data_IF_825251140923
#
_entry.id   IF_825251140923
#
_cell.length_a   1.000
_cell.length_b   1.000
_cell.length_c   1.000
_cell.angle_alpha   90.00
_cell.angle_beta   90.00
_cell.angle_gamma   90.00
#
_symmetry.space_group_name_H-M   'P 1'
#
loop_
_entity.id
_entity.type
_entity.pdbx_description
1 polymer ?
#
# COMPACT_ATOMS: atom_id res chain seq x y z
N UNK A 1 7.09 19.75 -35.11
CA UNK A 1 7.59 20.80 -34.46
C UNK A 1 6.31 21.62 -33.70
N UNK A 2 6.37 21.49 -32.89
CA UNK A 2 5.16 22.17 -32.13
C UNK A 2 6.16 22.54 -30.48
N UNK A 3 6.32 23.81 -30.24
CA UNK A 3 6.91 24.66 -29.04
C UNK A 3 5.44 25.36 -28.31
N UNK A 4 5.62 25.05 -27.26
CA UNK A 4 5.18 26.30 -26.18
C UNK A 4 5.41 25.28 -24.66
N UNK A 5 5.97 25.50 -24.03
CA UNK A 5 6.02 26.74 -22.69
C UNK A 5 4.80 26.56 -21.91
N UNK A 6 4.88 25.55 -20.65
CA UNK A 6 4.22 26.06 -19.44
C UNK A 6 4.79 25.50 -17.92
N UNK A 7 4.98 26.10 -17.10
CA UNK A 7 5.68 25.67 -15.74
C UNK A 7 5.18 24.11 -15.07
N UNK A 8 5.96 23.55 -14.68
CA UNK A 8 5.52 22.13 -13.34
C UNK A 8 4.89 22.45 -12.67
N UNK A 9 3.63 22.96 -12.93
CA UNK A 9 2.49 22.86 -12.38
C UNK A 9 1.66 21.99 -12.31
N UNK A 10 1.36 21.37 -11.24
CA UNK A 10 0.00 20.00 -11.31
C UNK A 10 -1.21 20.41 -12.81
N UNK A 11 -1.25 19.29 -13.37
CA UNK A 11 -2.24 19.23 -14.67
C UNK A 11 -3.71 19.86 -14.03
N UNK A 12 -4.66 20.02 -14.71
CA UNK A 12 -5.88 20.34 -14.59
C UNK A 12 -6.95 19.14 -14.11
N UNK A 13 -5.94 18.07 -13.33
CA UNK A 13 -6.74 17.25 -13.40
C UNK A 13 -7.36 16.97 -11.70
N UNK A 14 -9.02 17.82 -11.64
CA UNK A 14 -9.76 17.41 -10.49
C UNK A 14 -9.60 16.22 -10.40
N UNK A 15 -9.14 15.69 -8.62
CA UNK A 15 -9.58 14.22 -8.29
C UNK A 15 -10.85 14.31 -7.71
N UNK A 16 -11.86 13.64 -8.50
CA UNK A 16 -13.25 13.52 -7.41
C UNK A 16 -13.32 11.87 -6.73
N UNK A 17 -14.15 11.93 -5.99
CA UNK A 17 -14.77 10.62 -5.39
C UNK A 17 -14.46 9.59 -5.82
N UNK A 18 -15.29 9.29 -6.73
CA UNK A 18 -15.24 8.44 -7.41
C UNK A 18 -14.15 7.89 -8.07
N UNK A 19 -12.94 8.50 -8.93
CA UNK A 19 -11.80 8.29 -9.01
C UNK A 19 -11.24 7.27 -8.08
N UNK A 20 -11.09 7.89 -6.81
CA UNK A 20 -10.45 7.23 -5.50
C UNK A 20 -11.38 5.87 -5.09
N UNK A 21 -12.80 5.95 -5.34
CA UNK A 21 -13.60 4.60 -5.29
C UNK A 21 -12.98 3.49 -5.88
N UNK A 22 -12.97 3.95 -7.16
CA UNK A 22 -12.24 2.94 -8.38
C UNK A 22 -11.13 2.32 -8.43
N UNK A 23 -10.10 2.85 -7.64
CA UNK A 23 -8.95 2.53 -7.37
C UNK A 23 -8.86 1.68 -5.63
N UNK A 24 -10.08 1.81 -4.92
CA UNK A 24 -9.62 1.52 -3.56
C UNK A 24 -10.73 0.16 -4.00
N UNK A 25 -12.12 -0.25 -4.80
CA UNK A 25 -12.54 -1.04 -5.06
C UNK A 25 -11.71 -1.70 -6.23
N UNK A 26 -10.59 -2.04 -7.02
CA UNK A 26 -9.76 -2.43 -7.26
C UNK A 26 -8.26 -3.00 -6.24
N UNK A 27 -7.81 -2.60 -6.07
CA UNK A 27 -7.53 -3.09 -4.76
C UNK A 27 -7.97 -3.56 -3.50
N UNK A 28 -9.09 -4.09 -3.56
CA UNK A 28 -10.22 -4.88 -2.92
C UNK A 28 -10.03 -6.29 -3.45
N UNK A 29 -10.29 -5.92 -5.16
CA UNK A 29 -10.02 -7.18 -5.90
C UNK A 29 -8.81 -7.80 -5.72
N UNK A 30 -7.65 -6.77 -5.56
CA UNK A 30 -6.08 -7.71 -5.83
C UNK A 30 -5.64 -8.31 -4.00
N UNK A 31 -6.28 -7.65 -2.89
CA UNK A 31 -6.51 -8.18 -2.18
C UNK A 31 -7.10 -9.92 -1.83
N UNK A 32 -8.46 -9.90 -2.18
CA UNK A 32 -9.18 -10.82 -2.21
C UNK A 32 -8.23 -12.02 -3.28
N UNK A 33 -8.22 -11.63 -4.01
CA UNK A 33 -7.16 -12.80 -4.74
C UNK A 33 -5.75 -13.00 -4.19
N UNK A 34 -5.36 -12.50 -3.82
CA UNK A 34 -4.00 -12.26 -2.79
C UNK A 34 -4.48 -13.56 -1.58
N UNK A 35 -5.75 -13.51 -1.02
CA UNK A 35 -5.54 -13.86 0.27
C UNK A 35 -6.47 -15.39 -0.49
N UNK A 36 -6.71 -15.74 -1.60
CA UNK A 36 -7.26 -17.03 -1.79
C UNK A 36 -6.28 -17.72 -3.12
N UNK A 37 -5.49 -17.32 -3.73
CA UNK A 37 -4.76 -17.83 -4.48
C UNK A 37 -2.57 -17.40 -4.49
N UNK A 38 -2.63 -16.52 -3.08
CA UNK A 38 -1.06 -15.97 -3.00
C UNK A 38 -0.57 -14.76 -3.77
N UNK A 39 0.67 -14.62 -3.93
CA UNK A 39 1.11 -13.26 -4.48
C UNK A 39 1.44 -13.11 -6.17
N UNK A 40 0.42 -14.03 -6.46
CA UNK A 40 0.83 -14.19 -8.15
C UNK A 40 0.44 -12.85 -9.09
N UNK A 41 0.25 -11.58 -8.51
CA UNK A 41 -0.57 -10.76 -9.57
C UNK A 41 0.29 -9.63 -9.96
N UNK A 42 1.24 -9.70 -10.55
CA UNK A 42 1.96 -8.17 -10.44
C UNK A 42 1.44 -7.13 -11.60
N UNK A 43 0.81 -7.31 -12.94
CA UNK A 43 0.30 -6.38 -13.74
C UNK A 43 -0.96 -5.15 -13.06
N UNK A 44 -1.44 -6.15 -12.74
CA UNK A 44 -2.34 -5.28 -12.11
C UNK A 44 -2.00 -4.29 -11.36
N UNK A 45 -1.58 -4.81 -9.76
CA UNK A 45 -0.89 -4.08 -8.66
C UNK A 45 -0.21 -3.01 -9.38
N UNK A 46 0.92 -3.16 -10.28
CA UNK A 46 1.57 -2.12 -10.78
C UNK A 46 0.63 -0.49 -11.65
N UNK A 47 -0.24 -1.11 -12.53
CA UNK A 47 -1.02 0.21 -12.77
C UNK A 47 -2.34 0.40 -11.28
N UNK A 48 -1.77 0.21 -10.53
CA UNK A 48 -2.79 0.55 -9.27
C UNK A 48 -1.91 1.30 -8.76
N UNK A 49 -0.57 0.90 -8.58
CA UNK A 49 0.83 2.22 -8.48
C UNK A 49 1.02 3.45 -9.39
N UNK A 50 0.79 3.01 -10.23
CA UNK A 50 1.36 4.40 -11.35
C UNK A 50 0.03 5.10 -11.31
N UNK A 51 -1.08 4.45 -11.36
CA UNK A 51 -2.32 5.77 -11.53
C UNK A 51 -2.35 6.28 -9.81
N UNK A 52 -2.85 5.91 -9.30
CA UNK A 52 -2.29 6.49 -7.93
C UNK A 52 -1.56 7.35 -7.73
N UNK A 53 -0.06 7.09 -7.84
CA UNK A 53 1.02 7.98 -7.88
C UNK A 53 1.07 9.17 -8.94
N UNK A 54 0.37 9.20 -10.15
CA UNK A 54 0.52 10.26 -11.26
C UNK A 54 -0.82 11.14 -10.36
N UNK A 55 -1.84 10.31 -9.72
CA UNK A 55 -3.15 11.13 -9.29
C UNK A 55 -2.48 11.81 -7.88
N UNK A 56 -1.32 11.98 -6.94
CA UNK A 56 -1.24 12.81 -6.17
C UNK A 56 -0.01 13.54 -6.23
N UNK A 57 0.52 12.97 -7.69
CA UNK A 57 1.94 14.14 -8.08
C UNK A 57 1.27 15.24 -9.04
N UNK A 58 0.30 15.19 -9.81
CA UNK A 58 -0.16 15.75 -11.08
C UNK A 58 -1.73 16.41 -10.53
N UNK A 59 -2.11 15.59 -9.79
CA UNK A 59 -3.56 16.18 -9.52
C UNK A 59 -3.74 16.83 -8.34
N UNK A 60 -4.83 18.11 -8.63
CA UNK A 60 -5.17 18.74 -7.39
C UNK A 60 -6.59 17.81 -6.48
N UNK A 61 -5.67 17.36 -5.42
CA UNK A 61 -6.04 16.22 -4.32
C UNK A 61 -6.34 16.94 -2.96
N UNK A 62 -8.12 17.40 -2.76
CA UNK A 62 -8.42 17.04 -1.57
C UNK A 62 -7.95 16.17 -0.23
N UNK A 63 -8.08 17.56 0.75
CA UNK A 63 -6.79 16.47 1.61
C UNK A 63 -7.50 15.33 2.39
N UNK A 64 -9.16 15.56 2.39
CA UNK A 64 -9.95 14.25 2.70
C UNK A 64 -9.61 12.84 1.43
N UNK A 65 -9.08 13.14 -0.01
CA UNK A 65 -8.76 12.24 -1.04
C UNK A 65 -7.61 12.00 -0.90
N UNK A 66 -6.57 13.18 -0.34
CA UNK A 66 -5.11 12.27 -0.27
C UNK A 66 -5.09 11.31 0.71
N UNK A 67 -5.40 11.53 1.83
CA UNK A 67 -5.15 10.35 3.02
C UNK A 67 -5.58 9.00 2.44
N UNK A 68 -7.08 8.88 1.75
CA UNK A 68 -7.58 7.66 0.84
C UNK A 68 -6.47 7.16 -0.07
N UNK A 69 -6.02 7.78 -1.00
CA UNK A 69 -5.02 7.50 -2.45
C UNK A 69 -3.59 7.27 -1.65
N UNK A 70 -3.08 7.59 -0.45
CA UNK A 70 -2.11 6.88 0.30
C UNK A 70 -2.44 5.56 0.92
N UNK A 71 -3.51 5.20 1.50
CA UNK A 71 -4.69 3.94 1.87
C UNK A 71 -3.75 3.01 0.36
N UNK A 72 -4.56 3.65 -0.58
CA UNK A 72 -4.44 2.55 -1.88
C UNK A 72 -3.10 2.50 -2.19
N UNK A 73 -2.50 3.40 -2.46
CA UNK A 73 -0.66 3.09 -2.58
C UNK A 73 -0.42 2.36 -1.38
N UNK A 74 -0.18 2.43 0.24
CA UNK A 74 0.16 1.46 0.80
C UNK A 74 -0.49 0.31 0.74
N UNK A 75 -1.24 -0.35 0.48
CA UNK A 75 -2.22 -1.52 0.40
C UNK A 75 -1.45 -2.47 -1.05
N UNK A 76 -1.45 -1.50 -2.10
CA UNK A 76 -0.71 -2.22 -3.41
C UNK A 76 0.54 -2.46 -2.91
N UNK A 77 1.32 -1.45 -2.55
CA UNK A 77 3.18 -1.83 -1.79
C UNK A 77 2.87 -2.64 -0.90
N UNK A 78 1.97 -3.03 -0.11
CA UNK A 78 2.19 -4.13 0.76
C UNK A 78 1.88 -5.61 0.41
N UNK A 79 0.56 -5.53 -1.05
CA UNK A 79 0.34 -6.54 -1.77
C UNK A 79 1.57 -7.19 -2.71
N UNK A 80 2.59 -6.27 -3.20
CA UNK A 80 3.40 -6.20 -3.91
C UNK A 80 5.00 -6.57 -3.52
N UNK A 81 5.05 -6.41 -2.21
CA UNK A 81 5.55 -7.22 -1.14
C UNK A 81 5.35 -8.44 -0.84
N UNK A 82 4.40 -8.99 -0.89
CA UNK A 82 3.75 -10.02 -0.56
C UNK A 82 4.36 -11.08 -1.56
N UNK A 83 4.09 -10.59 -2.89
CA UNK A 83 4.41 -11.29 -4.22
C UNK A 83 5.94 -11.38 -4.25
N UNK A 84 6.67 -10.38 -3.87
CA UNK A 84 8.04 -10.15 -4.19
C UNK A 84 8.60 -11.24 -3.05
N UNK A 85 8.44 -11.47 -2.13
CA UNK A 85 8.75 -12.51 -1.20
C UNK A 85 7.99 -14.01 -0.94
N UNK A 86 7.08 -14.26 -2.05
CA UNK A 86 6.48 -15.56 -2.66
C UNK A 86 7.28 -15.94 -3.81
N UNK A 87 8.21 -14.68 -4.54
CA UNK A 87 8.71 -15.42 -5.38
C UNK A 87 10.23 -15.09 -5.49
N UNK A 88 10.81 -15.01 -4.14
CA UNK A 88 12.02 -15.39 -3.63
C UNK A 88 12.97 -14.26 -3.51
N UNK A 89 12.14 -12.86 -3.82
CA UNK A 89 12.95 -11.48 -4.11
C UNK A 89 13.05 -11.00 -2.89
N UNK A 90 13.62 -11.17 -1.53
CA UNK A 90 13.24 -11.05 -0.07
C UNK A 90 13.67 -9.11 -0.19
N UNK A 91 14.96 -8.76 -1.26
CA UNK A 91 15.33 -7.04 -1.23
C UNK A 91 14.30 -6.35 -1.66
N UNK A 92 13.57 -6.36 -2.88
CA UNK A 92 12.33 -5.42 -3.52
C UNK A 92 10.91 -5.85 -2.20
N UNK A 93 10.71 -6.82 -1.73
CA UNK A 93 9.99 -7.25 -0.71
C UNK A 93 9.91 -6.30 0.20
N UNK A 94 11.37 -6.10 0.87
CA UNK A 94 11.19 -5.15 2.33
C UNK A 94 10.86 -3.82 2.01
N UNK A 95 12.13 -3.17 0.71
CA UNK A 95 11.50 -2.18 0.18
C UNK A 95 10.21 -1.76 -0.20
N UNK A 96 9.45 -2.78 -0.62
CA UNK A 96 7.82 -2.62 -0.98
C UNK A 96 7.39 -2.47 0.60
N UNK A 97 7.41 -3.40 1.31
CA UNK A 97 6.77 -3.54 2.89
C UNK A 97 7.41 -2.23 4.18
N UNK A 98 8.25 -1.53 3.40
CA UNK A 98 8.81 -0.29 4.11
C UNK A 98 7.93 0.71 3.82
N UNK A 99 8.36 1.20 2.17
CA UNK A 99 6.90 2.06 1.47
C UNK A 99 5.65 2.07 1.63
N UNK A 100 5.34 0.74 2.33
CA UNK A 100 3.44 0.82 2.49
C UNK A 100 3.45 1.19 4.13
N UNK A 101 4.25 0.59 5.33
CA UNK A 101 4.11 1.62 6.59
C UNK A 101 4.15 3.01 6.46
N UNK A 102 5.07 3.59 5.74
CA UNK A 102 5.25 4.86 5.66
C UNK A 102 3.70 5.46 5.36
N UNK A 103 3.73 5.02 4.09
CA UNK A 103 2.39 5.43 3.47
C UNK A 103 1.13 4.90 4.01
N UNK A 104 0.64 4.14 4.98
CA UNK A 104 -0.48 3.90 5.85
C UNK A 104 0.11 4.61 6.53
N UNK A 105 1.11 5.27 7.38
CA UNK A 105 1.48 5.93 8.78
C UNK A 105 0.77 7.81 7.74
N UNK A 106 1.05 7.88 7.19
CA UNK A 106 0.79 9.01 6.45
C UNK A 106 -0.79 9.12 6.30
N UNK A 107 -1.21 8.17 5.88
CA UNK A 107 -2.95 7.98 5.89
C UNK A 107 -3.26 7.97 6.80
N UNK A 108 -2.89 7.90 8.16
CA UNK A 108 -3.24 7.40 9.35
C UNK A 108 -4.03 5.93 9.52
N UNK A 109 -3.63 5.42 8.80
CA UNK A 109 -4.55 3.82 8.60
C UNK A 109 -4.23 2.84 9.37
N UNK A 110 -4.07 2.54 10.87
CA UNK A 110 -3.31 1.52 11.71
C UNK A 110 -3.86 0.32 11.46
N UNK A 111 -5.01 0.09 10.90
CA UNK A 111 -5.52 -1.53 10.58
C UNK A 111 -4.66 -1.47 9.78
N UNK A 112 -4.30 -0.83 8.44
CA UNK A 112 -3.34 -1.20 7.52
C UNK A 112 -1.97 -1.53 7.96
N UNK A 113 -1.22 -0.64 8.97
CA UNK A 113 0.05 -0.70 9.44
C UNK A 113 -0.07 -1.80 10.25
N UNK A 114 -1.19 -2.20 11.08
CA UNK A 114 -1.26 -3.83 11.59
C UNK A 114 -1.19 -5.12 10.74
N UNK A 115 -1.80 -4.93 9.67
CA UNK A 115 -2.01 -6.35 8.63
C UNK A 115 -0.36 -6.21 8.36
N UNK A 116 0.23 -5.17 7.68
CA UNK A 116 1.66 -4.87 6.86
C UNK A 116 2.51 -5.78 8.29
N UNK A 117 2.60 -4.93 9.33
CA UNK A 117 3.62 -5.87 10.33
C UNK A 117 3.21 -7.38 10.69
N UNK A 118 1.96 -7.62 10.60
CA UNK A 118 1.93 -9.12 10.56
C UNK A 118 2.29 -10.31 9.50
N UNK A 119 2.11 -9.75 8.65
CA UNK A 119 2.81 -9.90 6.89
C UNK A 119 4.34 -10.27 7.39
N UNK A 120 5.18 -8.87 7.97
CA UNK A 120 6.33 -8.67 8.25
C UNK A 120 7.00 -9.99 9.03
N UNK A 121 6.23 -10.07 10.54
CA UNK A 121 6.37 -11.09 11.10
C UNK A 121 6.18 -12.30 10.12
N UNK A 122 5.29 -12.75 9.78
CA UNK A 122 5.46 -14.24 8.80
C UNK A 122 6.69 -14.13 7.86
N UNK A 123 7.17 -13.14 7.28
CA UNK A 123 8.13 -12.91 6.33
C UNK A 123 9.78 -13.43 7.63
N UNK A 124 9.77 -13.16 8.36
CA UNK A 124 10.71 -13.25 9.81
C UNK A 124 10.47 -14.90 10.20
N UNK A 125 9.16 -15.51 10.21
CA UNK A 125 8.94 -16.35 10.69
C UNK A 125 9.53 -17.68 9.49
N UNK A 126 9.55 -17.44 8.00
CA UNK A 126 9.63 -18.06 7.20
C UNK A 126 11.39 -17.98 6.97
N UNK A 127 12.12 -17.03 7.36
CA UNK A 127 13.08 -17.40 7.80
C UNK A 127 14.02 -17.70 9.20
N UNK A 128 13.00 -18.65 9.89
CA UNK A 128 13.31 -18.57 11.37
C UNK A 128 13.95 -18.05 12.25
N UNK A 129 13.34 -16.71 12.36
CA UNK A 129 13.84 -15.57 12.95
C UNK A 129 12.79 -15.17 13.74
N UNK A 130 12.71 -16.08 14.88
CA UNK A 130 11.44 -16.25 15.62
C UNK A 130 11.23 -14.46 16.52
N UNK A 131 12.69 -13.92 17.14
CA UNK A 131 12.84 -12.48 17.36
C UNK A 131 12.23 -11.39 16.52
N UNK A 132 12.41 -11.62 14.88
CA UNK A 132 12.20 -10.63 14.20
C UNK A 132 10.74 -10.78 14.40
N UNK A 133 9.86 -11.56 14.16
CA UNK A 133 8.55 -12.37 14.12
C UNK A 133 8.10 -11.69 15.52
N UNK A 134 8.63 -11.66 16.62
CA UNK A 134 7.89 -11.03 17.25
C UNK A 134 7.82 -9.91 17.73
N UNK A 135 8.90 -9.10 16.94
CA UNK A 135 9.26 -7.48 17.32
C UNK A 135 7.91 -7.03 16.28
N UNK A 136 7.75 -7.44 15.26
CA UNK A 136 6.77 -7.56 14.08
C UNK A 136 5.40 -6.92 14.84
N UNK A 137 5.00 -8.53 15.21
CA UNK A 137 3.65 -8.70 15.93
C UNK A 137 3.71 -7.70 17.16
N UNK A 138 4.72 -7.65 17.70
CA UNK A 138 4.06 -6.71 18.75
C UNK A 138 4.17 -5.54 18.13
N UNK A 139 4.70 -4.76 17.55
CA UNK A 139 4.18 -3.21 16.48
C UNK A 139 2.92 -3.15 15.94
N UNK A 140 1.98 -4.41 15.24
CA UNK A 140 0.93 -4.66 14.71
C UNK A 140 -0.01 -4.83 15.75
N UNK A 141 0.20 -5.27 16.54
CA UNK A 141 -0.71 -4.93 18.19
C UNK A 141 -0.89 -4.15 18.48
N UNK A 142 0.40 -3.19 18.40
CA UNK A 142 0.10 -1.78 18.90
C UNK A 142 -0.82 -0.67 18.20
N UNK A 143 -0.55 -1.19 17.09
CA UNK A 143 -1.49 -0.40 15.89
C UNK A 143 -2.83 -0.65 15.91
N UNK A 144 -3.28 -2.46 16.06
CA UNK A 144 -4.60 -2.82 16.08
C UNK A 144 -5.37 -2.40 17.06
N UNK A 145 -4.50 -1.69 18.34
CA UNK A 145 -5.36 -1.11 19.56
C UNK A 145 -5.79 0.18 19.38
N UNK A 146 -4.96 1.08 17.87
CA UNK A 146 -5.01 2.33 17.99
C UNK A 146 -6.14 2.78 17.24
N UNK A 147 -6.22 1.53 15.95
CA UNK A 147 -7.54 1.40 15.19
C UNK A 147 -8.78 1.01 15.80
N UNK A 148 -9.18 1.16 17.02
CA UNK A 148 -10.11 0.63 17.28
C UNK A 148 -10.85 -0.52 17.10
N UNK A 149 -10.06 -1.61 16.63
CA UNK A 149 -10.67 -3.26 15.70
C UNK A 149 -10.23 -3.87 16.84
N UNK A 150 -11.34 -4.24 17.41
CA UNK A 150 -11.34 -5.30 18.20
C UNK A 150 -11.81 -6.86 17.44
N UNK A 151 -10.82 -7.04 17.37
CA UNK A 151 -10.66 -8.29 16.21
C UNK A 151 -9.42 -8.34 16.41
N UNK A 152 -8.81 -9.24 17.74
CA UNK A 152 -6.79 -9.64 17.49
C UNK A 152 -7.65 -11.06 17.71
#
# INVERSE_FOLDING_TARGET
MVTMTGKGGPLPINIETADVADLEAAVGVLRALDYRQGGGFCRDAVRVVKTASLLLHWGTVPDRLRARLHTVLADVHNLLGWTEFDTGHPVPARRRFERALGLAAEAGNDSLVANIHYRLGRVHLHHHDVPGALAEFARGRAAARRSASRRA
#
